data_IF_526148372041
#
_entry.id   IF_526148372041
#
_cell.length_a   1.000
_cell.length_b   1.000
_cell.length_c   1.000
_cell.angle_alpha   90.00
_cell.angle_beta   90.00
_cell.angle_gamma   90.00
#
_symmetry.space_group_name_H-M   'P 1'
#
loop_
_entity.id
_entity.type
_entity.pdbx_description
1 polymer ?
#
# COMPACT_ATOMS: atom_id res chain seq x y z
N UNK A 1 -19.02 -5.32 -6.30
CA UNK A 1 -20.01 -4.13 -6.58
C UNK A 1 -20.72 -4.55 -7.97
N UNK A 2 -21.31 -3.62 -7.84
CA UNK A 2 -22.10 -3.50 -9.54
C UNK A 2 -21.19 -3.47 -10.66
N UNK A 3 -20.97 -3.99 -11.89
CA UNK A 3 -20.44 -3.82 -12.81
C UNK A 3 -18.87 -4.43 -12.98
N UNK A 4 -18.78 -5.12 -11.85
CA UNK A 4 -17.54 -6.41 -11.94
C UNK A 4 -18.00 -7.62 -12.17
N UNK A 5 -17.20 -8.12 -12.87
CA UNK A 5 -17.50 -9.10 -13.79
C UNK A 5 -17.15 -10.19 -12.53
N UNK A 6 -17.97 -11.45 -12.45
CA UNK A 6 -18.02 -12.30 -11.28
C UNK A 6 -16.64 -13.15 -11.05
N UNK A 7 -16.01 -13.66 -12.31
CA UNK A 7 -14.75 -14.15 -12.28
C UNK A 7 -13.59 -13.70 -11.37
N UNK A 8 -13.56 -11.95 -11.18
CA UNK A 8 -12.59 -11.46 -10.67
C UNK A 8 -12.74 -11.18 -9.46
N UNK A 9 -14.18 -11.51 -9.00
CA UNK A 9 -14.52 -11.45 -7.32
C UNK A 9 -14.28 -13.19 -6.78
N UNK A 10 -14.62 -13.60 -7.55
CA UNK A 10 -13.95 -15.50 -7.57
C UNK A 10 -12.67 -15.64 -7.35
N UNK A 11 -11.75 -14.72 -8.36
CA UNK A 11 -10.04 -14.54 -7.37
C UNK A 11 -9.63 -13.81 -6.10
N UNK A 12 -10.37 -13.53 -5.33
CA UNK A 12 -10.20 -12.86 -3.91
C UNK A 12 -10.87 -13.30 -3.26
N UNK A 13 -10.27 -13.40 -2.18
CA UNK A 13 -10.45 -14.15 -0.76
C UNK A 13 -10.28 -12.56 -0.05
N UNK A 14 -12.10 -12.23 0.60
CA UNK A 14 -11.81 -11.44 1.74
C UNK A 14 -11.24 -12.10 3.11
N UNK A 15 -10.59 -10.98 4.08
CA UNK A 15 -9.75 -11.51 5.23
C UNK A 15 -10.46 -10.59 6.24
N UNK A 16 -10.62 -10.96 7.51
CA UNK A 16 -11.52 -9.78 8.25
C UNK A 16 -10.20 -8.75 9.09
N UNK A 17 -10.81 -7.25 8.72
CA UNK A 17 -9.75 -6.41 9.25
C UNK A 17 -9.74 -6.62 10.57
N UNK A 18 -8.23 -6.45 11.00
CA UNK A 18 -8.30 -6.50 12.98
C UNK A 18 -8.25 -7.70 13.61
N UNK A 19 -8.54 -8.37 12.71
CA UNK A 19 -8.68 -9.80 13.37
C UNK A 19 -7.56 -10.97 12.89
N UNK A 20 -6.02 -11.55 13.42
CA UNK A 20 -5.06 -11.82 13.39
C UNK A 20 -5.52 -13.30 12.86
N UNK A 21 -6.45 -13.78 13.86
CA UNK A 21 -6.34 -15.40 14.17
C UNK A 21 -7.58 -15.70 12.76
N UNK A 22 -8.53 -14.92 12.67
CA UNK A 22 -9.51 -15.30 11.61
C UNK A 22 -8.95 -15.39 10.51
N UNK A 23 -7.90 -14.32 10.61
CA UNK A 23 -7.15 -14.18 8.64
C UNK A 23 -6.01 -15.60 8.61
N UNK A 24 -5.22 -15.72 9.70
CA UNK A 24 -4.50 -16.67 9.59
C UNK A 24 -5.24 -17.73 9.13
N UNK A 25 -6.24 -18.36 9.53
CA UNK A 25 -7.58 -19.41 9.25
C UNK A 25 -7.30 -19.86 7.90
N UNK A 26 -7.89 -18.81 7.07
CA UNK A 26 -8.06 -18.05 5.81
C UNK A 26 -6.83 -18.24 5.30
N UNK A 27 -5.81 -17.64 5.36
CA UNK A 27 -5.09 -17.49 4.76
C UNK A 27 -4.06 -19.29 4.57
N UNK A 28 -4.14 -19.69 5.42
CA UNK A 28 -3.90 -21.38 5.97
C UNK A 28 -4.77 -22.22 5.14
N UNK A 29 -6.18 -22.02 5.13
CA UNK A 29 -6.95 -22.53 4.28
C UNK A 29 -6.78 -22.83 2.81
N UNK A 30 -6.34 -21.27 2.23
CA UNK A 30 -6.23 -21.48 0.71
C UNK A 30 -4.74 -21.01 0.10
N UNK A 31 -4.25 -21.30 1.27
CA UNK A 31 -2.46 -20.98 0.90
C UNK A 31 -2.03 -21.87 -0.67
N UNK A 32 -2.59 -22.54 -1.05
CA UNK A 32 -2.28 -23.23 -2.24
C UNK A 32 -2.69 -22.41 -3.46
N UNK A 33 -3.45 -21.56 -2.94
CA UNK A 33 -4.62 -20.77 -4.31
C UNK A 33 -3.61 -19.68 -3.75
N UNK A 34 -3.63 -18.91 -3.30
CA UNK A 34 -2.80 -17.19 -2.81
C UNK A 34 -1.72 -17.35 -3.01
N UNK A 35 -1.59 -16.17 -4.39
CA UNK A 35 -0.12 -15.30 -4.62
C UNK A 35 0.21 -14.28 -3.90
N UNK A 36 -1.02 -13.73 -3.25
CA UNK A 36 -0.41 -12.40 -2.74
C UNK A 36 -1.33 -12.13 -1.26
N UNK A 37 -1.21 -11.29 -0.30
CA UNK A 37 -1.94 -10.71 0.81
C UNK A 37 -1.76 -9.23 0.51
N UNK A 38 -2.53 -8.32 0.27
CA UNK A 38 -2.97 -7.03 0.07
C UNK A 38 -3.52 -6.00 1.13
N UNK A 39 -3.02 -5.20 1.79
CA UNK A 39 -3.65 -4.89 2.82
C UNK A 39 -3.13 -3.45 2.84
N UNK A 40 -4.42 -2.20 3.03
CA UNK A 40 -4.26 -0.82 3.48
C UNK A 40 -3.80 -0.90 5.21
N UNK A 41 -2.68 -0.06 5.44
CA UNK A 41 -2.72 0.35 7.12
C UNK A 41 -3.73 0.77 7.93
N UNK A 42 -4.30 2.12 6.82
CA UNK A 42 -5.74 2.43 7.19
C UNK A 42 -6.78 2.56 6.41
N UNK A 43 -7.70 1.52 6.49
CA UNK A 43 -8.87 1.55 5.75
C UNK A 43 -9.66 2.67 4.92
N UNK A 44 -9.12 3.56 3.92
CA UNK A 44 -9.66 4.84 3.75
C UNK A 44 -11.17 5.00 3.61
N UNK A 45 -12.02 3.99 2.97
CA UNK A 45 -12.69 4.06 2.31
C UNK A 45 -13.75 3.83 3.57
N UNK A 46 -13.73 3.66 4.78
CA UNK A 46 -14.50 3.22 5.81
C UNK A 46 -14.42 3.59 7.11
N UNK A 47 -13.97 4.93 6.87
CA UNK A 47 -13.79 5.78 7.71
C UNK A 47 -12.48 5.91 8.66
N UNK A 48 -11.16 5.69 7.58
CA UNK A 48 -9.90 5.77 8.37
C UNK A 48 -9.91 4.87 9.27
N UNK A 49 -9.92 3.98 9.51
CA UNK A 49 -9.90 2.46 10.62
C UNK A 49 -8.34 2.16 10.74
N UNK A 50 -7.68 2.49 11.66
CA UNK A 50 -6.63 2.70 11.56
C UNK A 50 -5.97 0.74 12.07
N UNK A 51 -5.52 -0.02 11.47
CA UNK A 51 -4.93 -1.34 11.44
C UNK A 51 -4.00 -1.75 13.10
N UNK A 52 -4.63 -2.56 13.85
CA UNK A 52 -3.37 -2.63 15.11
C UNK A 52 -2.61 -3.30 14.52
N UNK A 53 -1.39 -2.40 15.65
CA UNK A 53 0.58 -2.98 14.88
C UNK A 53 0.24 -4.59 14.56
N UNK A 54 -0.02 -5.42 15.83
CA UNK A 54 -0.10 -6.72 15.97
C UNK A 54 -0.44 -7.65 14.84
N UNK A 55 -1.33 -6.60 14.71
CA UNK A 55 -2.34 -7.58 12.99
C UNK A 55 -1.54 -7.48 11.72
N UNK A 56 -0.92 -6.16 11.94
CA UNK A 56 -0.20 -6.10 10.54
C UNK A 56 0.93 -7.00 10.62
N UNK A 57 1.83 -7.00 11.42
CA UNK A 57 2.62 -7.64 11.93
C UNK A 57 2.61 -9.01 11.45
N UNK A 58 1.92 -9.36 12.36
CA UNK A 58 1.23 -10.86 12.52
C UNK A 58 0.83 -11.81 10.82
N UNK A 59 0.55 -10.86 9.89
CA UNK A 59 -0.45 -10.75 8.74
C UNK A 59 1.04 -11.05 7.79
N UNK A 60 1.96 -9.81 8.18
CA UNK A 60 3.05 -9.84 7.11
C UNK A 60 3.93 -10.93 7.79
N UNK A 61 4.26 -11.81 8.79
CA UNK A 61 4.78 -12.94 9.40
C UNK A 61 3.94 -13.76 8.52
N UNK A 62 2.72 -14.18 8.72
CA UNK A 62 1.85 -15.15 7.93
C UNK A 62 2.21 -15.42 6.53
N UNK A 63 2.45 -14.31 5.60
CA UNK A 63 2.50 -14.30 4.50
C UNK A 63 3.47 -15.01 4.28
N UNK A 64 4.89 -14.32 4.64
CA UNK A 64 6.18 -14.89 4.88
C UNK A 64 5.99 -16.42 5.15
N UNK A 65 5.53 -17.25 5.68
CA UNK A 65 5.76 -18.31 6.16
C UNK A 65 5.09 -19.50 5.53
N UNK A 66 3.59 -18.63 4.77
CA UNK A 66 3.05 -19.30 3.77
C UNK A 66 3.69 -19.44 1.71
N UNK A 67 4.89 -18.42 2.02
CA UNK A 67 5.75 -17.96 0.53
C UNK A 67 4.77 -17.17 -0.05
N UNK A 68 3.84 -16.38 0.47
CA UNK A 68 3.29 -15.04 0.21
C UNK A 68 3.49 -14.03 -0.27
N UNK A 69 3.15 -12.90 -1.32
CA UNK A 69 3.79 -11.89 -1.50
C UNK A 69 2.70 -10.60 -0.81
N UNK A 70 3.38 -10.12 0.57
CA UNK A 70 3.01 -8.85 1.22
C UNK A 70 2.99 -7.86 0.83
N UNK A 71 1.64 -7.48 0.29
CA UNK A 71 1.78 -6.23 -0.65
C UNK A 71 0.93 -5.15 0.35
N UNK A 72 1.55 -3.86 0.48
CA UNK A 72 1.51 -3.04 1.42
C UNK A 72 0.44 -1.63 0.94
N UNK A 73 -0.94 -1.81 0.92
CA UNK A 73 -1.87 -0.16 0.13
C UNK A 73 -0.97 0.58 0.70
N UNK A 74 -0.33 1.76 0.34
CA UNK A 74 -0.93 3.28 0.66
C UNK A 74 -0.64 4.18 0.25
N UNK A 75 -1.70 3.98 -0.92
CA UNK A 75 -1.78 4.93 -1.60
C UNK A 75 -2.90 6.17 -0.70
N UNK A 76 -3.36 5.64 0.47
CA UNK A 76 -3.88 7.05 1.20
C UNK A 76 -2.82 6.96 2.60
N UNK A 77 -2.36 6.43 3.05
CA UNK A 77 -1.53 6.50 4.48
C UNK A 77 -0.25 6.96 4.29
N UNK A 78 0.15 6.99 2.64
CA UNK A 78 1.97 7.32 2.56
C UNK A 78 2.49 8.75 3.01
N UNK A 79 1.26 9.67 3.33
CA UNK A 79 1.22 11.08 3.69
C UNK A 79 1.46 11.08 5.17
N UNK A 80 1.39 10.11 6.01
CA UNK A 80 1.39 9.96 7.20
C UNK A 80 2.87 10.53 7.79
N UNK A 81 3.78 9.96 6.68
CA UNK A 81 5.33 10.19 7.52
C UNK A 81 5.92 10.09 6.32
N UNK A 82 7.53 10.39 5.99
CA UNK A 82 8.33 10.50 5.09
C UNK A 82 8.60 8.95 4.58
N UNK A 83 8.40 8.41 5.20
CA UNK A 83 8.65 6.54 5.22
C UNK A 83 7.57 6.03 4.99
N UNK A 84 6.74 6.80 4.81
CA UNK A 84 4.76 6.12 5.10
C UNK A 84 4.58 5.47 6.03
N UNK A 85 3.10 4.71 6.37
CA UNK A 85 3.41 4.22 7.63
C UNK A 85 3.60 2.28 7.59
N UNK A 86 4.29 2.32 7.01
CA UNK A 86 4.91 1.31 7.02
C UNK A 86 6.09 1.12 7.85
N UNK A 87 7.07 2.47 7.91
CA UNK A 87 7.65 3.02 9.25
C UNK A 87 6.94 3.34 10.87
N UNK A 88 5.95 4.08 10.51
CA UNK A 88 4.95 4.10 11.53
C UNK A 88 4.18 2.81 12.26
N UNK A 89 4.23 1.56 11.90
CA UNK A 89 3.74 0.55 11.55
C UNK A 89 5.30 -0.22 12.13
N UNK A 90 6.54 0.22 11.47
CA UNK A 90 7.60 -0.80 11.71
C UNK A 90 7.69 -1.91 11.10
N UNK A 91 7.27 -2.49 10.24
CA UNK A 91 6.61 -3.42 9.02
C UNK A 91 7.54 -3.10 7.96
N UNK A 92 7.98 -3.92 6.67
CA UNK A 92 8.71 -3.95 5.54
C UNK A 92 8.18 -4.81 4.96
N UNK A 93 6.95 -4.55 3.97
CA UNK A 93 6.68 -4.99 2.56
C UNK A 93 7.23 -5.71 1.74
N UNK A 94 6.69 -6.44 0.96
CA UNK A 94 7.54 -7.15 -0.11
C UNK A 94 7.29 -6.46 -1.42
N UNK A 95 5.81 -5.79 -1.49
CA UNK A 95 5.58 -4.41 -2.45
C UNK A 95 4.72 -3.44 -1.52
N UNK A 96 4.88 -2.32 -1.98
CA UNK A 96 4.10 -1.02 -2.11
C UNK A 96 3.51 -0.30 -2.99
N UNK A 97 2.44 -0.05 -3.01
CA UNK A 97 1.59 0.64 -3.71
C UNK A 97 1.43 2.04 -3.30
N UNK A 98 1.69 3.20 -4.24
CA UNK A 98 1.60 4.58 -3.81
C UNK A 98 0.56 5.10 -4.84
N UNK A 99 -0.03 6.38 -4.60
CA UNK A 99 -0.89 6.96 -5.17
C UNK A 99 -0.91 8.51 -4.43
N UNK A 100 -2.08 9.46 -5.14
CA UNK A 100 -2.34 10.50 -4.31
C UNK A 100 -1.67 11.15 -4.39
N UNK A 101 -0.92 11.64 -2.92
CA UNK A 101 0.41 12.46 -2.64
C UNK A 101 1.37 12.84 -3.67
N UNK A 102 1.84 11.51 -3.90
CA UNK A 102 3.05 11.24 -4.66
C UNK A 102 3.01 11.97 -6.46
N UNK A 103 1.65 12.32 -6.66
CA UNK A 103 1.27 13.27 -7.99
C UNK A 103 1.00 14.58 -7.69
N UNK A 104 1.52 14.92 -6.15
CA UNK A 104 1.16 16.62 -6.50
C UNK A 104 -0.22 17.69 -6.82
N UNK A 105 -1.19 16.33 -6.76
CA UNK A 105 -2.67 16.83 -7.26
C UNK A 105 -2.81 16.00 -8.68
N UNK A 106 -1.76 15.80 -9.50
CA UNK A 106 -2.39 15.24 -10.79
C UNK A 106 -2.14 13.47 -10.39
N UNK A 107 -2.86 12.85 -11.38
CA UNK A 107 -3.13 11.27 -10.95
C UNK A 107 -2.16 10.76 -11.12
N UNK A 108 -1.94 9.50 -10.34
CA UNK A 108 -0.81 9.20 -11.04
C UNK A 108 -0.81 7.66 -9.66
N UNK A 109 -0.01 6.57 -10.28
CA UNK A 109 0.32 4.97 -9.41
C UNK A 109 1.62 4.91 -9.78
N UNK A 110 1.99 4.41 -8.52
CA UNK A 110 3.22 3.36 -8.40
C UNK A 110 3.41 2.60 -7.81
N UNK A 111 4.23 1.53 -8.00
CA UNK A 111 4.24 0.80 -7.13
C UNK A 111 5.50 0.28 -7.19
N UNK A 112 6.44 -0.56 -6.23
CA UNK A 112 7.81 -0.86 -6.05
C UNK A 112 7.64 -1.98 -4.81
N UNK A 113 8.69 -2.41 -4.09
CA UNK A 113 9.51 -3.07 -3.35
C UNK A 113 10.50 -3.74 -3.58
N UNK A 114 10.50 -5.41 -3.35
CA UNK A 114 11.84 -6.26 -3.33
C UNK A 114 12.43 -5.99 -4.81
N UNK A 115 13.77 -6.21 -4.92
CA UNK A 115 14.93 -6.28 -6.61
C UNK A 115 14.81 -7.33 -7.46
N UNK A 116 14.00 -8.75 -6.61
CA UNK A 116 13.64 -9.41 -7.08
C UNK A 116 11.90 -9.63 -7.94
N UNK A 117 11.48 -9.47 -7.15
CA UNK A 117 10.43 -9.26 -7.82
C UNK A 117 10.35 -7.73 -8.67
N UNK A 118 10.87 -6.71 -8.59
CA UNK A 118 10.75 -5.67 -9.24
C UNK A 118 11.39 -6.01 -10.63
N UNK A 119 12.56 -6.94 -10.73
CA UNK A 119 13.47 -7.04 -11.71
C UNK A 119 12.39 -8.16 -12.57
N UNK A 120 11.76 -8.60 -12.38
CA UNK A 120 10.54 -9.25 -13.26
C UNK A 120 10.15 -7.94 -14.72
N UNK A 121 9.96 -6.64 -14.30
CA UNK A 121 9.26 -5.55 -14.95
C UNK A 121 10.59 -5.02 -16.21
N UNK A 122 11.93 -5.56 -15.46
CA UNK A 122 13.28 -5.07 -16.41
C UNK A 122 13.33 -5.51 -17.97
N UNK A 123 13.00 -5.18 -18.59
CA UNK A 123 12.96 -5.60 -20.00
C UNK A 123 14.16 -5.13 -20.98
N UNK A 124 15.04 -4.02 -20.51
CA UNK A 124 16.28 -3.81 -20.70
C UNK A 124 17.42 -4.78 -20.57
N UNK A 125 17.46 -5.84 -19.24
CA UNK A 125 18.16 -6.82 -18.99
C UNK A 125 17.74 -8.19 -19.39
N UNK A 126 16.86 -8.02 -20.71
CA UNK A 126 16.68 -9.31 -21.10
C UNK A 126 15.78 -10.86 -20.28
N UNK A 127 15.31 -10.06 -18.95
CA UNK A 127 14.85 -10.91 -17.83
C UNK A 127 13.77 -10.72 -17.54
N UNK A 128 13.47 -9.45 -18.05
CA UNK A 128 11.55 -8.71 -18.04
C UNK A 128 10.67 -9.81 -18.86
N UNK A 129 10.05 -10.17 -17.62
CA UNK A 129 8.83 -11.16 -18.01
C UNK A 129 7.42 -10.61 -18.05
N UNK A 130 7.00 -9.95 -17.76
CA UNK A 130 6.20 -8.81 -17.30
C UNK A 130 5.98 -7.59 -17.97
N UNK A 131 5.45 -7.30 -18.90
CA UNK A 131 5.84 -6.06 -19.87
C UNK A 131 4.90 -5.13 -19.02
N UNK A 132 5.09 -3.66 -18.69
CA UNK A 132 4.14 -2.83 -17.77
C UNK A 132 4.38 -1.46 -18.82
N UNK A 133 3.36 -1.00 -19.44
CA UNK A 133 3.19 0.28 -20.29
C UNK A 133 2.22 0.79 -20.13
N UNK A 134 1.84 2.05 -20.47
CA UNK A 134 0.93 2.78 -20.35
C UNK A 134 1.35 4.38 -21.00
N UNK A 135 -0.36 4.90 -21.45
CA UNK A 135 0.22 6.49 -22.19
C UNK A 135 0.71 7.04 -21.30
N UNK A 136 0.23 6.99 -20.21
CA UNK A 136 0.33 8.14 -18.59
C UNK A 136 1.28 7.68 -18.08
N UNK A 137 1.97 6.70 -18.58
CA UNK A 137 3.37 6.38 -17.44
C UNK A 137 3.90 7.59 -17.57
N UNK A 138 5.05 8.29 -16.55
CA UNK A 138 5.74 8.77 -15.81
C UNK A 138 5.78 10.41 -17.07
N UNK A 139 4.30 10.41 -16.92
CA UNK A 139 4.15 11.67 -17.70
C UNK A 139 4.90 12.91 -16.65
N UNK A 140 5.36 13.75 -17.46
CA UNK A 140 6.40 14.60 -17.08
C UNK A 140 5.82 15.49 -16.23
N UNK A 141 4.31 16.29 -16.23
CA UNK A 141 3.77 17.24 -15.53
C UNK A 141 3.26 16.52 -14.14
N UNK A 142 2.93 15.26 -14.33
CA UNK A 142 2.74 14.78 -12.80
C UNK A 142 3.95 14.31 -12.04
N UNK A 143 5.07 14.16 -13.14
CA UNK A 143 6.63 13.84 -12.51
C UNK A 143 6.56 15.52 -11.32
N UNK A 144 6.66 16.36 -12.66
CA UNK A 144 7.56 17.47 -11.55
C UNK A 144 6.32 17.80 -10.99
N UNK A 145 5.23 17.49 -10.97
CA UNK A 145 4.16 18.47 -9.23
C UNK A 145 4.66 17.47 -8.47
N UNK A 146 4.68 15.54 -8.68
CA UNK A 146 5.40 14.50 -7.26
C UNK A 146 6.77 15.60 -6.82
N UNK A 147 7.67 15.44 -7.76
CA UNK A 147 8.51 15.97 -7.11
C UNK A 147 8.89 17.39 -6.56
N UNK A 148 8.20 18.06 -7.00
CA UNK A 148 7.67 19.46 -6.33
C UNK A 148 6.70 19.36 -4.91
N UNK A 149 5.75 19.03 -4.68
CA UNK A 149 5.26 18.56 -3.72
C UNK A 149 5.64 17.39 -2.82
N UNK A 150 6.88 16.30 -2.83
CA UNK A 150 7.92 15.57 -1.91
C UNK A 150 8.73 16.36 -1.59
N UNK A 151 9.54 17.25 -2.38
CA UNK A 151 10.38 17.93 -1.92
C UNK A 151 9.77 18.86 -0.72
N UNK A 152 8.79 19.17 -0.76
CA UNK A 152 7.87 20.28 0.74
C UNK A 152 7.23 19.37 1.92
N UNK A 153 7.57 17.88 1.63
CA UNK A 153 7.06 17.31 2.70
C UNK A 153 8.54 17.01 3.72
N UNK A 154 8.88 17.84 4.29
CA UNK A 154 9.79 17.68 5.18
C UNK A 154 9.64 17.42 6.64
N UNK A 155 10.46 16.94 7.75
CA UNK A 155 9.98 16.82 9.14
C UNK A 155 9.26 17.59 9.75
N UNK A 156 9.77 18.81 9.12
CA UNK A 156 8.74 20.31 10.25
C UNK A 156 7.24 20.42 9.46
N UNK A 157 7.50 19.92 8.10
CA UNK A 157 6.17 20.15 7.52
C UNK A 157 5.13 18.91 8.27
N UNK A 158 5.87 17.87 7.87
CA UNK A 158 4.59 16.11 9.31
C UNK A 158 4.63 16.88 10.37
N UNK A 159 5.54 17.42 11.16
CA UNK A 159 5.55 17.40 12.59
C UNK A 159 3.98 18.82 12.84
N UNK A 160 3.91 19.69 11.42
CA UNK A 160 3.12 20.79 11.41
C UNK A 160 1.60 20.32 11.09
N UNK A 161 1.50 19.40 10.43
CA UNK A 161 -0.01 18.30 9.64
C UNK A 161 -0.41 17.60 11.09
N UNK A 162 0.25 16.85 11.55
CA UNK A 162 0.52 15.91 12.77
C UNK A 162 -0.48 16.96 14.10
N UNK A 163 0.55 17.82 14.37
CA UNK A 163 0.17 18.68 15.68
C UNK A 163 -0.96 19.40 14.92
N UNK A 164 -1.75 19.57 13.94
CA UNK A 164 -2.78 20.14 13.44
C UNK A 164 -3.79 19.11 13.13
N UNK A 165 -4.06 18.03 13.20
CA UNK A 165 -4.29 16.87 13.15
C UNK A 165 -4.98 16.80 14.63
N UNK A 166 -4.19 16.65 15.68
CA UNK A 166 -3.94 16.45 16.83
C UNK A 166 -5.30 17.79 17.94
N UNK A 167 -4.62 18.86 16.95
CA UNK A 167 -5.85 20.03 17.69
C UNK A 167 -7.42 19.79 17.16
N UNK A 168 -7.40 19.00 16.01
CA UNK A 168 -8.63 19.34 15.36
C UNK A 168 -9.52 17.98 16.20
N UNK A 169 -8.74 16.97 16.45
CA UNK A 169 -9.58 15.78 17.40
C UNK A 169 -9.89 15.87 18.64
N UNK A 170 -8.59 17.07 19.33
CA UNK A 170 -8.93 18.02 20.84
C UNK A 170 -10.33 18.61 20.82
N UNK A 171 -10.54 19.29 19.63
CA UNK A 171 -11.91 19.92 19.66
C UNK A 171 -13.24 19.46 19.26
N UNK A 172 -13.02 18.17 18.52
CA UNK A 172 -14.01 17.71 18.23
C UNK A 172 -14.74 16.25 19.20
N UNK A 173 -13.32 15.93 20.51
CA UNK A 173 -14.24 14.89 21.58
C UNK A 173 -14.45 16.25 22.69
#
# INVERSE_FOLDING_TARGET
SAGINRSVLDDVILIPYNNLEAAKQILVAHAAELACVIVEPILGSVGFVPAEREFLIGLREEARRLGLVFILDEVQSFRLDRGGAQKLFGITPDLTCFGKIIGGGFPVGAFGGRRDIMALFNTATGSGTIPHAGTFNANPITMSAGIATMEQLTGPVYARLNGMGDRLRDQLT
#
